data_IF_652958792326
#
_entry.id   IF_652958792326
#
_cell.length_a   1.000
_cell.length_b   1.000
_cell.length_c   1.000
_cell.angle_alpha   90.00
_cell.angle_beta   90.00
_cell.angle_gamma   90.00
#
_symmetry.space_group_name_H-M   'P 1'
#
loop_
_entity.id
_entity.type
_entity.pdbx_description
1 polymer ?
#
# COMPACT_ATOMS: atom_id res chain seq x y z
N UNK A 1 2.56 1.74 6.73
CA UNK A 1 1.57 2.04 7.82
C UNK A 1 0.86 0.70 7.71
N UNK A 2 0.61 -0.57 8.63
CA UNK A 2 -0.01 -1.31 8.80
C UNK A 2 -1.30 -1.37 7.63
N UNK A 3 -2.21 -1.58 6.83
CA UNK A 3 -3.33 -1.64 6.32
C UNK A 3 -4.25 -2.58 7.07
N UNK A 4 -5.37 -2.02 7.92
CA UNK A 4 -6.34 -3.01 8.57
C UNK A 4 -7.38 -3.65 7.81
N UNK A 5 -7.43 -4.90 7.83
CA UNK A 5 -8.63 -5.78 7.04
C UNK A 5 -9.86 -5.49 7.27
N UNK A 6 -10.51 -5.37 8.40
CA UNK A 6 -12.13 -5.17 8.44
C UNK A 6 -12.02 -3.21 7.90
N UNK A 7 -11.17 -2.28 7.82
CA UNK A 7 -11.84 -1.15 7.28
C UNK A 7 -11.43 -1.83 5.95
N UNK A 8 -10.55 -2.54 5.34
CA UNK A 8 -11.10 -2.70 3.75
C UNK A 8 -12.02 -3.15 3.25
N UNK A 9 -12.76 -4.05 4.48
CA UNK A 9 -14.03 -4.93 3.93
C UNK A 9 -15.08 -4.18 3.73
N UNK A 10 -14.91 -3.08 5.18
CA UNK A 10 -15.98 -1.91 5.27
C UNK A 10 -16.36 -1.25 3.94
N UNK A 11 -14.82 -0.88 3.10
CA UNK A 11 -14.77 -0.12 2.45
C UNK A 11 -15.04 -0.86 1.49
N UNK A 12 -15.10 -2.30 0.65
CA UNK A 12 -15.64 -2.65 -0.58
C UNK A 12 -17.03 -3.52 -0.18
N UNK A 13 -17.78 -3.04 1.54
CA UNK A 13 -19.26 -3.11 1.29
C UNK A 13 -19.68 -1.93 1.10
N UNK A 14 -19.11 -1.31 1.58
CA UNK A 14 -20.16 0.46 1.29
C UNK A 14 -19.66 1.11 0.04
N UNK A 15 -18.13 1.04 -0.41
CA UNK A 15 -17.90 2.15 -1.31
C UNK A 15 -17.38 1.28 -2.40
N UNK A 16 -17.52 -0.25 -2.58
CA UNK A 16 -17.14 -1.01 -3.12
C UNK A 16 -17.48 -0.67 -4.38
N UNK A 17 -18.88 0.11 -5.20
CA UNK A 17 -19.16 0.85 -5.58
C UNK A 17 -17.93 1.79 -6.32
N UNK A 18 -17.07 2.21 -6.03
CA UNK A 18 -16.13 3.43 -6.15
C UNK A 18 -14.69 2.84 -6.37
N UNK A 19 -15.05 1.45 -5.72
CA UNK A 19 -12.80 0.82 -5.77
C UNK A 19 -12.42 0.97 -4.75
N UNK A 20 -12.82 1.85 -3.55
CA UNK A 20 -12.02 2.43 -2.68
C UNK A 20 -11.24 1.59 -1.51
N UNK A 21 -12.07 0.41 -1.62
CA UNK A 21 -10.78 -1.19 -0.68
C UNK A 21 -9.73 -1.55 -1.68
N UNK A 22 -9.82 -1.51 -3.11
CA UNK A 22 -8.25 -1.06 -3.66
C UNK A 22 -7.38 -0.19 -3.36
N UNK A 23 -8.08 1.34 -3.40
CA UNK A 23 -7.29 2.22 -3.33
C UNK A 23 -6.75 2.22 -1.97
N UNK A 24 -7.46 2.10 -0.80
CA UNK A 24 -6.89 2.16 0.16
C UNK A 24 -5.91 0.77 0.20
N UNK A 25 -5.58 -0.27 -0.44
CA UNK A 25 -5.05 -1.42 -0.14
C UNK A 25 -3.80 -0.40 -1.48
N UNK A 26 -3.73 0.19 -1.58
CA UNK A 26 -2.46 1.09 -3.07
C UNK A 26 -2.78 0.69 -4.33
N UNK A 27 -3.94 0.05 -4.51
CA UNK A 27 -4.00 -0.40 -6.32
C UNK A 27 -5.00 0.41 -6.97
N UNK A 28 -4.20 1.75 -6.90
CA UNK A 28 -5.18 3.10 -7.46
C UNK A 28 -5.55 2.63 -8.95
N UNK A 29 -4.60 2.52 -9.68
CA UNK A 29 -4.89 2.11 -11.48
C UNK A 29 -6.34 1.63 -11.49
N UNK A 30 -6.60 0.14 -10.52
CA UNK A 30 -7.71 -0.68 -10.82
C UNK A 30 -8.56 -0.13 -10.02
N UNK A 31 -8.60 0.80 -8.92
CA UNK A 31 -9.85 0.79 -8.16
C UNK A 31 -10.58 2.34 -8.96
N UNK A 32 -9.67 3.33 -10.21
CA UNK A 32 -9.88 3.90 -10.84
C UNK A 32 -11.02 3.40 -12.08
N UNK A 33 -10.16 2.28 -12.84
CA UNK A 33 -11.08 1.30 -13.35
C UNK A 33 -12.27 0.89 -12.99
N UNK A 34 -12.48 0.17 -12.10
CA UNK A 34 -13.78 -0.48 -11.27
C UNK A 34 -14.56 1.13 -11.22
N UNK A 35 -14.50 2.29 -10.56
CA UNK A 35 -15.13 3.51 -10.82
C UNK A 35 -15.80 3.57 -11.61
N UNK A 36 -14.63 4.10 -13.11
CA UNK A 36 -15.30 4.23 -14.38
C UNK A 36 -16.37 3.35 -15.01
N UNK A 37 -15.55 1.55 -14.64
CA UNK A 37 -16.50 0.45 -15.34
C UNK A 37 -17.84 1.08 -14.47
N UNK A 38 -18.29 1.15 -13.43
CA UNK A 38 -19.67 1.20 -12.45
C UNK A 38 -20.20 2.73 -13.18
N UNK A 39 -19.56 3.88 -13.79
CA UNK A 39 -20.64 4.87 -13.67
C UNK A 39 -20.51 5.11 -15.10
N UNK A 40 -19.50 4.45 -16.22
CA UNK A 40 -20.16 4.20 -17.51
C UNK A 40 -21.23 2.91 -17.84
N UNK A 41 -21.37 2.06 -17.33
CA UNK A 41 -22.20 1.22 -17.29
C UNK A 41 -23.63 2.16 -16.63
N UNK A 42 -23.50 2.82 -15.67
CA UNK A 42 -25.04 3.71 -14.79
C UNK A 42 -25.11 4.46 -15.70
N UNK A 43 -24.20 4.96 -16.45
CA UNK A 43 -24.89 6.43 -17.24
C UNK A 43 -25.77 5.39 -18.89
N UNK A 44 -25.18 4.19 -19.28
CA UNK A 44 -25.58 3.97 -20.62
C UNK A 44 -26.49 2.63 -20.06
N UNK A 45 -26.88 2.67 -18.73
CA UNK A 45 -28.24 1.68 -18.91
C UNK A 45 -29.39 2.14 -19.31
N UNK A 46 -29.44 3.37 -19.61
CA UNK A 46 -30.59 3.57 -19.90
C UNK A 46 -30.57 3.17 -21.74
N UNK A 47 -29.89 3.16 -22.46
CA UNK A 47 -29.83 2.50 -23.64
C UNK A 47 -29.62 0.95 -23.51
N UNK A 48 -29.88 0.09 -22.45
CA UNK A 48 -29.56 -1.40 -22.08
C UNK A 48 -28.43 -2.15 -22.19
N UNK A 49 -27.81 -1.31 -22.96
CA UNK A 49 -26.07 -2.04 -23.04
C UNK A 49 -25.36 -1.63 -21.67
N UNK A 50 -25.61 -0.50 -20.84
CA UNK A 50 -24.90 -0.23 -19.71
C UNK A 50 -24.97 -1.43 -18.98
N UNK A 51 -26.20 -2.41 -18.52
CA UNK A 51 -26.19 -3.40 -17.47
C UNK A 51 -25.45 -4.93 -17.80
N UNK A 52 -24.84 -4.78 -19.51
CA UNK A 52 -23.12 -5.73 -19.82
C UNK A 52 -22.36 -5.14 -18.88
N UNK A 53 -21.70 -3.90 -18.84
CA UNK A 53 -20.88 -3.19 -18.19
C UNK A 53 -21.07 -3.61 -16.68
N UNK A 54 -22.58 -3.08 -16.38
CA UNK A 54 -22.90 -3.56 -14.61
C UNK A 54 -22.78 -5.18 -14.22
N UNK A 55 -23.03 -5.81 -14.97
CA UNK A 55 -22.63 -6.98 -14.89
C UNK A 55 -21.39 -7.47 -14.97
N UNK A 56 -20.46 -7.31 -15.50
CA UNK A 56 -18.64 -7.32 -15.86
C UNK A 56 -18.23 -6.98 -14.30
N UNK A 57 -18.41 -5.50 -13.80
CA UNK A 57 -18.73 -4.86 -12.71
C UNK A 57 -18.79 -5.72 -11.82
N UNK A 58 -20.05 -5.65 -11.14
CA UNK A 58 -21.05 -6.93 -10.65
C UNK A 58 -19.52 -8.14 -10.25
N UNK A 59 -19.66 -9.07 -11.02
CA UNK A 59 -18.79 -10.01 -11.17
C UNK A 59 -17.42 -9.62 -10.20
N UNK A 60 -16.71 -8.45 -10.97
CA UNK A 60 -15.17 -8.04 -10.55
C UNK A 60 -15.50 -7.66 -9.10
N UNK A 61 -16.89 -7.02 -8.63
CA UNK A 61 -16.68 -6.52 -6.92
C UNK A 61 -17.33 -8.01 -6.14
N UNK A 62 -18.13 -8.90 -6.85
CA UNK A 62 -17.93 -9.95 -5.95
C UNK A 62 -16.30 -11.51 -6.02
N UNK A 63 -15.99 -10.99 -6.64
CA UNK A 63 -14.63 -11.53 -7.12
C UNK A 63 -13.53 -10.70 -5.84
N UNK A 64 -13.63 -9.26 -5.71
CA UNK A 64 -13.05 -8.56 -4.72
C UNK A 64 -13.06 -8.95 -3.78
N UNK A 65 -14.15 -9.87 -3.24
CA UNK A 65 -13.98 -10.85 -1.97
C UNK A 65 -13.17 -11.28 -1.28
N UNK A 66 -12.64 -12.07 -1.77
CA UNK A 66 -11.16 -13.12 -2.04
C UNK A 66 -9.75 -11.95 -2.52
N UNK A 67 -10.51 -11.54 -3.57
CA UNK A 67 -8.66 -10.49 -3.41
C UNK A 67 -8.84 -9.61 -2.52
N UNK A 68 -9.48 -8.92 -2.00
CA UNK A 68 -9.27 -7.61 -0.69
C UNK A 68 -8.92 -8.48 0.48
N UNK A 69 -8.22 -9.63 0.92
CA UNK A 69 -7.61 -9.96 1.91
C UNK A 69 -6.40 -10.37 1.73
N UNK A 70 -6.27 -10.46 -0.07
CA UNK A 70 -4.64 -11.01 -0.50
C UNK A 70 -4.39 -9.34 -0.61
N UNK A 71 -4.73 -8.16 -0.95
CA UNK A 71 -4.25 -6.93 -1.17
C UNK A 71 -3.56 -6.31 -0.16
N UNK A 72 -4.61 -6.89 0.99
CA UNK A 72 -4.21 -6.57 2.16
C UNK A 72 -3.12 -7.13 2.85
N UNK A 73 -2.86 -8.41 3.28
CA UNK A 73 -1.06 -8.97 3.06
C UNK A 73 -0.48 -8.24 2.24
N UNK A 74 -0.42 -8.42 1.02
CA UNK A 74 0.39 -8.14 0.13
C UNK A 74 0.93 -6.47 0.56
N UNK A 75 -0.14 -5.49 0.37
CA UNK A 75 0.34 -4.45 0.99
C UNK A 75 0.91 -4.30 2.45
N UNK A 76 0.81 -5.07 3.44
CA UNK A 76 1.42 -5.12 4.45
C UNK A 76 2.75 -5.71 4.45
N UNK A 77 2.81 -6.88 3.56
CA UNK A 77 4.13 -7.43 3.36
C UNK A 77 5.49 -6.21 3.01
N UNK A 78 4.87 -5.46 1.85
CA UNK A 78 5.95 -4.60 1.33
C UNK A 78 6.58 -3.63 2.22
N UNK A 79 5.02 -2.87 3.00
CA UNK A 79 5.67 -2.47 4.05
C UNK A 79 6.50 -3.19 4.90
N UNK A 80 6.32 -3.79 5.60
CA UNK A 80 7.15 -4.36 6.66
C UNK A 80 9.00 -4.80 6.04
N UNK A 81 9.11 -5.50 4.25
CA UNK A 81 9.91 -5.60 3.85
C UNK A 81 10.83 -4.41 3.73
N UNK A 82 10.37 -3.03 3.31
CA UNK A 82 10.61 -2.00 3.28
C UNK A 82 10.93 -1.03 4.62
N UNK A 83 10.78 -1.28 5.70
CA UNK A 83 11.31 -1.02 6.80
C UNK A 83 11.96 -2.47 7.53
N UNK A 84 12.27 -3.22 7.21
CA UNK A 84 13.45 -4.20 7.22
C UNK A 84 14.91 -3.80 6.36
N UNK A 85 14.48 -3.93 5.04
CA UNK A 85 15.63 -2.69 4.27
C UNK A 85 16.07 -1.45 4.81
N UNK A 86 15.29 -0.73 5.45
CA UNK A 86 15.72 0.37 6.20
C UNK A 86 16.17 0.13 6.99
N UNK A 87 16.07 -0.67 8.23
CA UNK A 87 16.34 -0.77 9.13
C UNK A 87 18.10 -1.43 9.17
N UNK A 88 18.21 -2.60 8.10
CA UNK A 88 19.41 -2.95 7.22
C UNK A 88 20.42 -1.87 6.75
N UNK A 89 20.05 -0.68 6.71
CA UNK A 89 20.92 0.30 5.80
C UNK A 89 21.21 0.87 7.01
N UNK A 90 20.28 1.17 8.05
CA UNK A 90 20.86 1.58 9.23
C UNK A 90 21.72 1.55 10.16
N UNK A 91 22.11 0.11 10.08
CA UNK A 91 22.98 -1.09 10.71
C UNK A 91 24.20 -0.81 10.17
N UNK A 92 24.49 -1.27 8.90
CA UNK A 92 25.62 -0.92 8.23
C UNK A 92 25.66 0.55 7.78
N UNK A 93 25.30 1.99 7.85
CA UNK A 93 25.69 3.28 8.16
C UNK A 93 26.30 3.08 9.51
N UNK A 94 25.51 2.71 10.94
CA UNK A 94 26.24 3.01 11.99
C UNK A 94 27.55 2.27 11.91
N UNK A 95 28.14 1.02 11.52
CA UNK A 95 28.61 -0.14 11.39
C UNK A 95 29.97 1.07 10.24
N UNK A 96 29.90 1.46 9.65
CA UNK A 96 30.48 2.29 8.71
C UNK A 96 31.16 3.64 9.92
N UNK A 97 30.15 4.41 10.08
CA UNK A 97 30.48 5.14 11.34
C UNK A 97 31.45 4.58 12.52
N UNK A 98 31.38 3.65 13.09
CA UNK A 98 31.88 2.69 14.04
C UNK A 98 33.69 2.65 13.53
N UNK A 99 34.06 2.45 12.10
CA UNK A 99 34.84 2.07 11.35
C UNK A 99 35.60 3.67 11.31
N UNK A 100 35.25 4.38 11.10
CA UNK A 100 35.21 5.65 10.78
C UNK A 100 36.34 6.25 12.27
N UNK A 101 35.29 6.02 13.49
CA UNK A 101 36.09 6.14 14.40
C UNK A 101 37.24 5.51 14.99
N UNK A 102 36.84 4.13 14.95
CA UNK A 102 38.57 3.56 15.39
C UNK A 102 39.38 3.86 14.44
N UNK A 103 39.34 3.86 13.04
CA UNK A 103 40.86 4.46 12.39
C UNK A 103 41.00 5.81 12.89
N UNK A 104 40.38 6.85 13.88
CA UNK A 104 40.75 8.24 13.95
C UNK A 104 40.30 9.32 12.91
N UNK A 105 39.45 8.54 12.25
CA UNK A 105 39.17 9.82 11.06
C UNK A 105 38.31 10.92 11.76
N UNK A 106 37.17 10.56 12.54
CA UNK A 106 36.14 11.52 13.30
C UNK A 106 35.99 11.06 14.55
N UNK A 107 35.89 12.09 15.40
CA UNK A 107 35.60 12.18 16.80
C UNK A 107 34.80 12.02 17.61
N UNK A 108 34.62 10.78 18.54
CA UNK A 108 33.28 9.99 19.82
C UNK A 108 32.22 11.00 19.88
N UNK A 109 32.39 12.23 19.92
CA UNK A 109 31.32 13.41 19.81
C UNK A 109 30.37 13.56 18.18
N UNK A 110 31.55 13.43 17.82
CA UNK A 110 30.64 13.22 16.34
C UNK A 110 29.86 12.35 16.08
N UNK A 111 30.67 11.18 16.25
CA UNK A 111 29.62 10.02 16.27
C UNK A 111 28.90 9.70 16.74
N UNK A 112 28.35 10.12 17.62
CA UNK A 112 27.11 9.59 18.58
C UNK A 112 26.34 10.84 18.39
N UNK A 113 27.04 12.20 17.87
CA UNK A 113 26.02 12.45 17.28
C UNK A 113 25.12 12.16 16.05
N UNK A 114 25.68 11.64 15.01
CA UNK A 114 25.40 11.09 13.88
C UNK A 114 24.72 9.61 14.01
N UNK A 115 25.22 8.68 15.00
CA UNK A 115 24.25 7.80 15.43
C UNK A 115 23.35 8.02 16.11
N UNK A 116 22.78 9.01 16.73
CA UNK A 116 21.60 9.32 17.06
C UNK A 116 20.92 10.11 15.90
N UNK A 117 21.14 10.63 15.21
CA UNK A 117 20.20 10.79 13.97
C UNK A 117 19.85 9.90 12.83
N UNK A 118 20.33 8.91 12.68
CA UNK A 118 20.09 7.59 12.31
C UNK A 118 19.37 6.72 12.84
N UNK A 119 19.27 6.95 14.14
CA UNK A 119 18.16 5.73 15.09
C UNK A 119 16.78 6.61 15.28
N UNK A 120 16.95 8.19 15.46
CA UNK A 120 15.71 8.78 15.38
C UNK A 120 14.76 8.71 14.23
#
# INVERSE_FOLDING_TARGET
MTRNIYIAYALWFFLGGFGAHRIYCGKFLSGILQLLLFWVGSFTAIFLVGYFFLAIWGIWWLVDIFLTSKMVYEVNDINNLERSLSQTQNLKNIEKLYDLYQSGAISKDEFERRKASILD
#
